data_IF_382407259988
#
_entry.id   IF_382407259988
#
_cell.length_a   1.000
_cell.length_b   1.000
_cell.length_c   1.000
_cell.angle_alpha   90.00
_cell.angle_beta   90.00
_cell.angle_gamma   90.00
#
_symmetry.space_group_name_H-M   'P 1'
#
loop_
_entity.id
_entity.type
_entity.pdbx_description
1 polymer ?
#
# COMPACT_ATOMS: atom_id res chain seq x y z
N UNK A 1 5.47 2.75 27.23
CA UNK A 1 6.41 2.06 26.73
C UNK A 1 7.32 2.81 25.55
N UNK A 2 8.91 2.41 25.69
CA UNK A 2 9.67 3.14 24.57
C UNK A 2 10.31 1.91 23.92
N UNK A 3 10.44 2.43 22.62
CA UNK A 3 11.38 1.74 21.85
C UNK A 3 12.62 2.12 21.37
N UNK A 4 13.51 1.72 21.22
CA UNK A 4 15.15 1.95 20.34
C UNK A 4 15.76 1.06 19.78
N UNK A 5 16.87 1.32 19.28
CA UNK A 5 17.52 0.70 18.74
C UNK A 5 18.51 0.67 19.81
N UNK A 6 19.34 -0.99 19.86
CA UNK A 6 20.75 -1.15 20.93
C UNK A 6 21.63 -0.97 20.33
N UNK A 7 22.60 -0.42 20.35
CA UNK A 7 24.07 -0.06 19.67
C UNK A 7 24.10 0.31 18.62
N UNK A 8 25.58 0.35 17.84
CA UNK A 8 25.71 0.86 16.73
C UNK A 8 24.44 0.56 15.28
N UNK A 9 25.17 1.41 14.33
CA UNK A 9 23.85 1.36 13.24
C UNK A 9 23.97 -0.18 12.15
N UNK A 10 24.80 -1.23 12.64
CA UNK A 10 24.61 -2.22 12.18
C UNK A 10 24.02 -3.61 12.97
N UNK A 11 24.28 -3.22 14.44
CA UNK A 11 22.78 -4.16 14.98
C UNK A 11 21.50 -4.14 14.77
N UNK A 12 21.18 -4.95 14.23
CA UNK A 12 19.65 -5.49 13.89
C UNK A 12 19.04 -5.59 15.52
N UNK A 13 19.52 -5.31 16.43
CA UNK A 13 18.82 -5.11 17.83
C UNK A 13 17.94 -3.97 18.51
N UNK A 14 17.00 -4.60 18.54
CA UNK A 14 16.16 -3.07 19.04
C UNK A 14 16.09 -3.63 20.90
N UNK A 15 15.39 -2.40 21.35
CA UNK A 15 15.22 -2.76 22.85
C UNK A 15 13.43 -2.42 23.06
N UNK A 16 13.00 -2.75 24.31
CA UNK A 16 11.42 -2.62 24.56
C UNK A 16 12.22 -2.06 25.93
N UNK A 17 11.60 -1.10 26.57
CA UNK A 17 11.43 -0.10 27.65
C UNK A 17 10.01 -0.30 28.48
N UNK A 18 9.77 -0.84 29.70
CA UNK A 18 8.78 -0.20 29.91
C UNK A 18 7.11 -1.42 30.38
N UNK A 19 8.04 -2.69 29.21
CA UNK A 19 6.74 -3.81 29.25
C UNK A 19 7.78 -5.18 29.07
N UNK A 20 7.25 -5.79 29.90
CA UNK A 20 8.54 -7.34 29.93
C UNK A 20 7.49 -8.14 28.76
N UNK A 21 8.26 -9.17 28.29
CA UNK A 21 8.10 -10.07 27.53
C UNK A 21 7.79 -9.81 25.79
N UNK A 22 8.25 -8.30 25.78
CA UNK A 22 7.80 -8.00 24.14
C UNK A 22 9.26 -8.03 23.51
N UNK A 23 9.57 -8.45 22.89
CA UNK A 23 10.91 -7.80 21.24
C UNK A 23 10.58 -7.43 20.64
N UNK A 24 11.76 -6.59 20.44
CA UNK A 24 11.98 -5.50 18.72
C UNK A 24 12.74 -6.21 17.98
N UNK A 25 11.89 -6.21 16.72
CA UNK A 25 12.37 -6.47 15.40
C UNK A 25 12.22 -5.73 14.54
N UNK A 26 13.67 -5.51 13.65
CA UNK A 26 13.40 -4.55 12.50
C UNK A 26 13.28 -4.96 10.92
N UNK A 27 12.59 -5.12 10.64
CA UNK A 27 11.81 -5.56 9.05
C UNK A 27 11.94 -4.57 8.17
N UNK A 28 12.03 -5.16 6.93
CA UNK A 28 11.46 -4.28 5.64
C UNK A 28 9.61 -3.93 6.04
N UNK A 29 9.65 -3.07 5.33
CA UNK A 29 8.01 -2.27 5.90
C UNK A 29 7.27 -3.57 4.68
N UNK A 30 7.28 -4.01 3.62
CA UNK A 30 7.58 -4.73 2.64
C UNK A 30 7.34 -5.75 3.39
N UNK A 31 8.32 -6.38 4.04
CA UNK A 31 8.05 -7.90 4.97
C UNK A 31 7.53 -7.92 5.51
N UNK A 32 6.71 -7.13 6.65
CA UNK A 32 5.92 -6.94 7.40
C UNK A 32 4.29 -7.89 7.66
N UNK A 33 4.21 -7.76 6.15
CA UNK A 33 2.68 -7.93 6.07
C UNK A 33 2.55 -9.56 5.83
N UNK A 34 3.58 -10.30 5.72
CA UNK A 34 4.16 -11.54 5.12
C UNK A 34 4.16 -12.11 6.30
N UNK A 35 5.24 -11.48 7.40
CA UNK A 35 5.51 -12.22 8.92
C UNK A 35 4.48 -12.06 9.98
N UNK A 36 3.36 -11.24 9.62
CA UNK A 36 2.24 -11.11 10.28
C UNK A 36 1.02 -12.07 10.14
N UNK A 37 1.10 -12.36 9.14
CA UNK A 37 0.31 -13.11 8.46
C UNK A 37 0.76 -14.56 8.72
N UNK A 38 2.22 -14.69 8.85
CA UNK A 38 2.57 -16.39 9.21
C UNK A 38 2.83 -16.51 10.45
N UNK A 39 1.87 -15.81 11.28
CA UNK A 39 2.29 -15.69 12.39
C UNK A 39 3.70 -14.89 13.41
N UNK A 40 4.90 -15.38 12.69
CA UNK A 40 6.04 -14.85 12.74
C UNK A 40 6.36 -13.76 14.09
N UNK A 41 5.41 -12.55 13.76
CA UNK A 41 5.72 -11.32 14.48
C UNK A 41 4.12 -11.39 14.98
N UNK A 42 3.93 -11.00 15.89
CA UNK A 42 2.33 -10.20 16.53
C UNK A 42 1.56 -9.59 16.70
N UNK A 43 2.60 -8.42 16.15
CA UNK A 43 2.23 -6.72 16.37
C UNK A 43 3.42 -6.33 14.86
N UNK A 44 3.50 -4.88 14.26
CA UNK A 44 3.67 -4.79 13.01
C UNK A 44 2.96 -3.52 12.94
N UNK A 45 4.18 -2.66 12.58
CA UNK A 45 3.66 -0.54 11.91
C UNK A 45 4.60 -1.10 10.54
N UNK A 46 3.36 -0.76 9.71
CA UNK A 46 3.38 -0.30 8.42
C UNK A 46 2.55 -0.02 7.36
N UNK A 47 2.74 0.15 6.43
CA UNK A 47 1.79 1.18 5.31
C UNK A 47 0.47 0.16 5.03
N UNK A 48 -0.26 0.88 5.56
CA UNK A 48 -1.87 0.14 5.11
C UNK A 48 -1.92 -0.10 3.00
N UNK A 49 -1.23 0.29 2.57
CA UNK A 49 -0.97 0.14 1.05
C UNK A 49 -0.68 -1.28 0.98
N UNK A 50 0.89 -1.43 1.70
CA UNK A 50 1.24 -2.91 1.94
C UNK A 50 1.12 -4.14 2.36
N UNK A 51 0.21 -3.82 3.76
CA UNK A 51 -0.84 -4.71 4.00
C UNK A 51 -2.10 -5.95 3.07
N UNK A 52 -2.50 -4.02 2.75
CA UNK A 52 -4.01 -4.37 1.49
C UNK A 52 -3.49 -5.01 0.39
N UNK A 53 -2.21 -4.85 -0.38
CA UNK A 53 -1.96 -5.47 -1.51
C UNK A 53 -1.19 -6.46 -1.38
N UNK A 54 -0.47 -7.11 -0.55
CA UNK A 54 0.26 -8.43 -0.57
C UNK A 54 -0.58 -9.24 0.94
N UNK A 55 -1.47 -9.04 0.89
CA UNK A 55 -2.52 -10.16 1.80
C UNK A 55 -3.79 -9.54 1.17
N UNK A 56 -4.35 -10.84 0.64
CA UNK A 56 -5.97 -11.06 0.10
C UNK A 56 -6.40 -11.38 1.03
N UNK A 57 -7.39 -11.11 1.61
CA UNK A 57 -8.62 -11.09 2.34
C UNK A 57 -7.97 -10.47 3.56
N UNK A 58 -7.37 -9.83 3.86
CA UNK A 58 -6.19 -8.82 4.97
C UNK A 58 -7.10 -9.37 6.52
N UNK A 59 -8.71 -8.48 6.15
CA UNK A 59 -9.19 -8.62 7.39
C UNK A 59 -9.21 -10.21 8.31
N UNK A 60 -9.45 -10.89 7.53
CA UNK A 60 -9.27 -12.37 8.30
C UNK A 60 -7.69 -13.04 8.98
N UNK A 61 -6.97 -11.99 8.20
CA UNK A 61 -5.13 -12.51 8.84
C UNK A 61 -4.53 -11.32 9.81
N UNK A 62 -5.67 -10.12 9.69
CA UNK A 62 -4.74 -8.90 10.67
C UNK A 62 -6.16 -8.13 10.98
N UNK A 63 -5.41 -7.22 11.86
CA UNK A 63 -6.41 -6.39 12.41
C UNK A 63 -5.54 -5.08 12.72
N UNK A 64 -6.61 -3.86 12.43
CA UNK A 64 -5.57 -2.68 12.18
C UNK A 64 -6.29 -2.14 13.79
N UNK A 65 -5.24 -2.00 14.43
CA UNK A 65 -5.14 -1.63 15.58
C UNK A 65 -5.21 0.01 15.62
N UNK A 66 -4.15 1.47 15.60
CA UNK A 66 -4.12 2.39 15.61
C UNK A 66 -3.79 2.60 13.97
N UNK A 67 -4.19 3.35 13.60
CA UNK A 67 -3.78 4.64 12.51
C UNK A 67 -2.71 5.84 13.73
N UNK A 68 -1.37 5.57 12.97
CA UNK A 68 -0.51 6.56 13.63
C UNK A 68 -0.50 7.73 12.52
N UNK A 69 -0.94 8.29 12.14
CA UNK A 69 -1.22 9.72 11.51
C UNK A 69 0.28 10.10 10.74
N UNK A 70 1.12 8.93 10.16
CA UNK A 70 2.46 9.88 9.77
C UNK A 70 2.97 8.34 8.20
N UNK A 71 3.59 9.12 7.32
CA UNK A 71 3.62 8.02 6.51
C UNK A 71 2.74 8.25 5.34
N UNK A 72 1.81 9.39 5.47
CA UNK A 72 0.64 9.63 4.59
C UNK A 72 1.10 9.20 3.10
N UNK A 73 0.46 8.49 2.53
CA UNK A 73 0.51 8.17 0.78
C UNK A 73 -0.72 7.64 0.04
N UNK A 74 -1.01 8.47 -0.94
CA UNK A 74 -2.58 7.69 -1.24
C UNK A 74 -1.96 7.06 -2.65
N UNK A 75 -2.64 5.99 -3.19
CA UNK A 75 -2.59 4.89 -4.16
C UNK A 75 -3.51 5.76 -5.11
N UNK A 76 -3.35 6.15 -6.30
CA UNK A 76 -3.95 6.77 -7.28
C UNK A 76 -3.57 6.78 -8.34
N UNK A 77 -4.92 6.58 -9.48
CA UNK A 77 -4.81 6.50 -11.04
C UNK A 77 -4.34 7.46 -11.46
N UNK A 78 -3.36 7.32 -12.29
CA UNK A 78 -2.85 8.92 -13.22
C UNK A 78 -2.93 8.97 -14.42
N UNK A 79 -3.26 9.60 -15.31
CA UNK A 79 -3.04 9.42 -16.80
C UNK A 79 -2.26 10.90 -17.32
N UNK A 80 -1.72 10.95 -18.71
CA UNK A 80 -0.99 11.94 -19.16
C UNK A 80 -2.13 13.57 -19.21
N UNK A 81 -1.07 14.23 -18.63
CA UNK A 81 -1.67 15.48 -18.56
C UNK A 81 -2.57 15.89 -20.13
N UNK A 82 -2.24 15.76 -21.10
CA UNK A 82 -2.28 15.85 -22.20
C UNK A 82 -3.68 15.35 -22.74
N UNK A 83 -4.09 14.47 -22.20
CA UNK A 83 -5.45 14.12 -21.88
C UNK A 83 -6.58 14.77 -21.40
N UNK A 84 -7.04 15.95 -21.89
CA UNK A 84 -7.44 17.08 -20.94
C UNK A 84 -8.72 16.96 -21.11
N UNK A 85 -9.59 15.84 -21.80
CA UNK A 85 -11.11 15.28 -21.75
C UNK A 85 -11.25 14.28 -20.89
N UNK A 86 -10.21 13.48 -20.33
CA UNK A 86 -10.09 12.58 -19.31
C UNK A 86 -10.30 13.03 -17.74
N UNK A 87 -11.17 12.86 -17.06
CA UNK A 87 -10.84 13.55 -15.67
C UNK A 87 -11.63 12.04 -14.82
N UNK A 88 -11.85 11.31 -15.38
CA UNK A 88 -12.79 10.08 -14.58
C UNK A 88 -12.28 9.08 -14.84
N UNK A 89 -13.24 7.78 -14.46
CA UNK A 89 -12.85 6.43 -14.87
C UNK A 89 -13.78 6.08 -15.86
N UNK A 90 -14.64 6.73 -16.18
CA UNK A 90 -15.38 6.65 -17.32
C UNK A 90 -15.46 6.67 -18.30
N UNK A 91 -14.23 8.07 -18.28
CA UNK A 91 -13.84 8.85 -19.49
C UNK A 91 -12.30 7.66 -19.50
N UNK A 92 -11.82 6.85 -18.60
CA UNK A 92 -10.77 6.16 -18.84
C UNK A 92 -11.42 4.82 -19.55
N UNK A 93 -12.32 4.25 -19.16
CA UNK A 93 -13.13 3.34 -20.33
C UNK A 93 -13.63 3.32 -21.56
N UNK A 94 -14.17 4.59 -21.79
CA UNK A 94 -14.39 4.98 -22.93
C UNK A 94 -12.71 4.84 -23.39
N UNK A 95 -11.87 5.50 -23.34
CA UNK A 95 -10.79 5.37 -23.97
C UNK A 95 -10.05 4.25 -23.86
N UNK A 96 -9.96 3.53 -23.17
CA UNK A 96 -9.63 2.18 -22.89
C UNK A 96 -9.95 0.99 -24.25
N UNK A 97 -11.20 1.14 -24.56
CA UNK A 97 -12.21 0.60 -25.26
C UNK A 97 -11.19 0.89 -26.44
N UNK A 98 -11.52 2.55 -26.75
CA UNK A 98 -10.99 3.35 -27.71
C UNK A 98 -9.35 2.91 -28.30
N UNK A 99 -8.67 2.93 -27.59
CA UNK A 99 -7.49 2.40 -27.69
C UNK A 99 -7.25 0.78 -28.36
N UNK A 100 -7.94 0.20 -27.76
CA UNK A 100 -8.00 -1.30 -28.15
C UNK A 100 -8.46 -1.50 -29.35
N UNK A 101 -9.64 -0.83 -29.97
CA UNK A 101 -9.66 -1.01 -31.14
C UNK A 101 -9.07 -0.06 -32.11
N UNK A 102 -8.11 0.71 -31.70
CA UNK A 102 -7.24 1.34 -32.54
C UNK A 102 -5.82 0.53 -33.10
N UNK A 103 -5.61 0.20 -31.74
CA UNK A 103 -3.95 -0.66 -32.02
C UNK A 103 -4.03 -1.93 -31.16
N UNK A 104 -5.50 -2.93 -31.13
CA UNK A 104 -5.16 -4.36 -31.31
C UNK A 104 -4.62 -4.82 -29.78
N UNK A 105 -4.53 -4.20 -28.29
CA UNK A 105 -4.48 -4.79 -27.29
C UNK A 105 -5.00 -3.47 -26.65
N UNK A 106 -4.53 -4.05 -25.51
CA UNK A 106 -5.69 -3.39 -24.12
C UNK A 106 -4.29 -2.28 -23.76
N UNK A 107 -5.07 -1.19 -23.40
CA UNK A 107 -4.37 -0.01 -22.57
C UNK A 107 -3.56 -0.44 -21.44
N UNK A 108 -2.61 -0.04 -21.57
CA UNK A 108 -1.42 -0.50 -20.54
C UNK A 108 -1.23 0.48 -19.01
N UNK A 109 -1.87 -0.19 -17.73
CA UNK A 109 -1.48 0.57 -17.17
C UNK A 109 -0.41 0.26 -15.90
N UNK A 110 0.45 0.53 -15.56
CA UNK A 110 1.47 0.72 -14.66
C UNK A 110 1.62 0.84 -13.47
N UNK A 111 2.11 -0.85 -12.16
CA UNK A 111 1.75 -0.48 -11.00
C UNK A 111 2.14 -1.77 -10.62
N UNK A 112 2.98 -1.56 -9.18
CA UNK A 112 3.22 -2.11 -8.02
C UNK A 112 2.00 -2.95 -7.23
N UNK A 113 0.34 -2.18 -7.74
CA UNK A 113 -0.14 -2.26 -6.59
C UNK A 113 -1.42 -3.54 -7.46
N UNK A 114 -0.88 -4.45 -8.23
CA UNK A 114 -1.76 -5.39 -9.07
C UNK A 114 -3.15 -5.76 -8.35
N UNK A 115 -3.43 -5.67 -6.91
CA UNK A 115 -4.66 -6.40 -6.77
C UNK A 115 -5.55 -5.34 -6.21
N UNK A 116 -4.59 -4.40 -5.60
CA UNK A 116 -5.70 -2.60 -5.05
C UNK A 116 -6.23 -2.68 -6.36
N UNK A 117 -5.43 -2.24 -7.52
CA UNK A 117 -6.03 -1.64 -8.97
C UNK A 117 -6.67 -2.44 -9.77
N UNK A 118 -6.63 -3.79 -9.41
CA UNK A 118 -7.31 -4.54 -10.55
C UNK A 118 -8.85 -4.46 -9.57
N UNK A 119 -8.84 -4.46 -8.41
CA UNK A 119 -10.55 -4.77 -7.78
C UNK A 119 -11.10 -3.18 -7.97
N UNK A 120 -10.49 -2.17 -7.55
CA UNK A 120 -10.86 -1.09 -8.20
C UNK A 120 -11.28 -0.31 -9.09
N UNK A 121 -10.27 -0.76 -10.40
CA UNK A 121 -11.16 -1.06 -11.70
C UNK A 121 -11.94 -1.55 -11.99
N UNK A 122 -12.35 -3.12 -11.53
CA UNK A 122 -13.52 -4.04 -11.48
C UNK A 122 -14.56 -3.42 -11.61
N UNK A 123 -14.67 -2.85 -9.51
CA UNK A 123 -15.49 -2.20 -9.60
C UNK A 123 -16.30 -1.03 -9.92
N UNK A 124 -15.49 -0.28 -10.48
CA UNK A 124 -15.76 0.73 -10.92
C UNK A 124 -15.87 0.46 -12.85
N UNK A 125 -16.23 -0.49 -13.09
CA UNK A 125 -16.37 -1.25 -14.56
C UNK A 125 -15.43 -0.94 -15.34
N UNK A 126 -14.51 -0.23 -15.13
CA UNK A 126 -13.02 -0.47 -16.45
C UNK A 126 -12.74 -1.90 -16.90
N UNK A 127 -12.76 -1.79 -17.52
CA UNK A 127 -12.26 -3.23 -18.60
C UNK A 127 -11.24 -3.73 -19.72
N UNK A 128 -10.91 -2.51 -20.05
CA UNK A 128 -10.83 -2.85 -21.35
C UNK A 128 -8.79 -2.60 -20.99
N UNK A 129 -8.06 -3.17 -20.41
CA UNK A 129 -6.84 -2.29 -19.64
C UNK A 129 -6.13 -4.01 -19.05
N UNK A 130 -4.82 -3.75 -19.33
CA UNK A 130 -3.97 -4.49 -18.58
C UNK A 130 -2.86 -4.16 -17.59
N UNK A 131 -2.61 -4.87 -16.64
CA UNK A 131 -2.02 -3.79 -15.59
C UNK A 131 -0.62 -4.91 -16.07
N UNK A 132 0.51 -4.01 -16.13
CA UNK A 132 2.03 -4.21 -16.08
C UNK A 132 2.77 -3.46 -15.07
N UNK A 133 3.48 -4.66 -14.62
CA UNK A 133 4.72 -4.43 -13.34
C UNK A 133 5.60 -3.39 -13.79
N UNK A 134 5.70 -2.34 -12.28
CA UNK A 134 6.48 -1.19 -12.61
C UNK A 134 7.90 -1.83 -11.47
N UNK A 135 8.87 -1.63 -12.26
CA UNK A 135 10.04 -1.73 -11.87
C UNK A 135 10.74 -0.44 -11.37
N UNK A 136 10.70 0.55 -11.05
CA UNK A 136 11.50 1.47 -9.67
C UNK A 136 10.46 2.42 -10.40
N UNK A 137 10.86 3.72 -10.99
CA UNK A 137 10.37 5.19 -11.25
C UNK A 137 8.79 4.95 -11.93
N UNK A 138 7.99 4.50 -11.54
CA UNK A 138 6.34 4.15 -12.58
C UNK A 138 6.27 5.28 -13.19
N UNK A 139 6.26 6.51 -12.52
CA UNK A 139 6.35 7.45 -13.47
C UNK A 139 6.70 7.79 -15.16
N UNK A 140 8.05 7.22 -14.90
CA UNK A 140 8.62 7.03 -15.50
C UNK A 140 8.16 6.10 -16.85
N UNK A 141 7.34 5.52 -16.63
CA UNK A 141 6.77 4.74 -17.95
C UNK A 141 5.89 4.84 -18.79
N UNK A 142 5.32 6.20 -18.64
CA UNK A 142 4.24 6.36 -19.46
C UNK A 142 5.63 7.49 -20.79
N UNK A 143 6.57 8.38 -20.03
CA UNK A 143 8.04 9.07 -20.59
C UNK A 143 8.12 7.53 -22.10
N UNK A 144 8.60 6.43 -21.15
CA UNK A 144 9.64 5.58 -21.95
C UNK A 144 8.09 4.72 -23.03
N UNK A 145 7.09 4.88 -22.83
CA UNK A 145 6.18 4.04 -24.09
C UNK A 145 5.77 2.94 -23.57
N UNK A 146 5.98 2.41 -22.14
CA UNK A 146 6.28 1.06 -21.66
C UNK A 146 4.79 0.86 -20.99
N UNK A 147 3.74 2.28 -20.51
CA UNK A 147 2.43 1.94 -20.25
C UNK A 147 1.47 3.71 -20.61
N UNK A 148 0.33 3.80 -20.78
CA UNK A 148 -0.29 4.73 -21.18
C UNK A 148 -0.89 5.49 -19.64
N UNK A 149 -0.71 4.64 -18.77
CA UNK A 149 -1.74 5.22 -17.45
C UNK A 149 -0.43 4.66 -16.12
N UNK A 150 -1.00 4.98 -14.84
CA UNK A 150 0.04 4.36 -14.02
C UNK A 150 -0.82 4.57 -12.81
N UNK A 151 -1.05 3.65 -11.98
CA UNK A 151 -1.32 3.42 -10.35
C UNK A 151 -0.12 3.41 -9.68
N UNK A 152 0.17 4.39 -8.96
CA UNK A 152 1.23 4.55 -8.01
C UNK A 152 0.85 5.42 -7.21
N UNK A 153 1.55 5.45 -5.15
CA UNK A 153 1.38 5.89 -4.54
C UNK A 153 2.03 7.54 -4.50
N UNK A 154 1.40 8.53 -4.01
CA UNK A 154 1.72 9.77 -3.97
C UNK A 154 1.36 10.34 -2.80
N UNK A 155 2.48 11.33 -2.00
CA UNK A 155 1.88 12.23 -0.84
C UNK A 155 1.58 13.47 -1.42
N UNK A 156 2.07 14.21 -2.21
CA UNK A 156 1.75 15.26 -2.19
C UNK A 156 1.68 15.60 -4.08
N UNK A 157 1.51 14.53 -4.86
CA UNK A 157 1.52 15.08 -6.33
C UNK A 157 2.58 15.38 -7.08
N UNK A 158 3.67 15.85 -6.57
CA UNK A 158 4.47 16.81 -7.08
C UNK A 158 5.49 15.52 -8.32
N UNK A 159 5.48 14.48 -7.80
CA UNK A 159 6.66 13.37 -9.00
C UNK A 159 5.60 13.06 -10.24
N UNK A 160 4.21 13.25 -10.14
CA UNK A 160 3.17 13.36 -11.24
C UNK A 160 3.12 14.22 -12.08
N UNK A 161 3.13 15.44 -10.87
CA UNK A 161 2.98 17.01 -12.08
C UNK A 161 4.62 16.66 -13.14
N UNK A 162 5.49 16.54 -11.99
CA UNK A 162 7.07 16.74 -13.13
C UNK A 162 7.14 15.84 -13.97
N UNK A 163 6.38 14.83 -14.10
CA UNK A 163 6.04 13.50 -14.91
C UNK A 163 5.29 14.10 -16.21
N UNK A 164 4.54 15.15 -16.44
CA UNK A 164 3.05 15.60 -17.04
C UNK A 164 2.06 14.96 -17.12
N UNK A 165 1.50 13.81 -15.66
CA UNK A 165 0.76 12.85 -15.39
C UNK A 165 -0.35 13.65 -14.42
N UNK A 166 -1.78 13.85 -14.43
CA UNK A 166 -2.43 13.98 -13.75
C UNK A 166 -3.58 12.70 -12.69
N UNK A 167 -3.76 13.07 -11.93
CA UNK A 167 -4.89 12.40 -11.25
C UNK A 167 -5.99 12.09 -11.70
N UNK A 168 -7.47 11.29 -11.88
CA UNK A 168 -8.31 11.68 -11.80
C UNK A 168 -9.06 11.76 -10.65
N UNK A 169 -10.24 11.99 -10.63
CA UNK A 169 -10.80 13.09 -10.09
C UNK A 169 -11.59 11.66 -8.78
N UNK A 170 -12.08 10.62 -9.01
CA UNK A 170 -12.66 9.34 -8.81
C UNK A 170 -11.08 8.63 -8.62
N UNK A 171 -10.16 8.86 -9.05
CA UNK A 171 -9.22 7.82 -8.80
C UNK A 171 -8.56 7.38 -8.01
N UNK A 172 -9.18 8.12 -6.69
CA UNK A 172 -8.40 7.21 -5.36
C UNK A 172 -8.89 6.14 -5.16
N UNK A 173 -7.58 5.21 -5.41
CA UNK A 173 -8.04 3.87 -4.93
C UNK A 173 -7.55 3.70 -3.75
N UNK A 174 -6.78 4.08 -2.69
CA UNK A 174 -6.65 3.64 -1.11
C UNK A 174 -5.77 5.18 -0.58
N UNK A 175 -6.32 5.47 0.66
CA UNK A 175 -5.39 6.18 1.55
C UNK A 175 -5.03 5.09 2.23
N UNK A 176 -3.58 5.91 2.09
CA UNK A 176 -2.56 5.31 2.60
C UNK A 176 -1.72 5.85 4.18
N UNK A 177 -1.65 5.39 5.44
CA UNK A 177 -0.67 5.59 6.53
C UNK A 177 0.26 4.47 7.00
N UNK A 178 0.94 5.02 8.02
CA UNK A 178 1.79 4.11 8.92
C UNK A 178 0.30 3.84 9.94
N UNK A 179 0.26 2.09 10.26
CA UNK A 179 -0.97 1.88 10.70
C UNK A 179 -0.24 0.80 11.76
N UNK A 180 -0.92 0.38 13.03
CA UNK A 180 0.11 -0.35 13.86
C UNK A 180 -1.33 -1.54 13.72
N UNK A 181 -0.54 -2.85 12.93
CA UNK A 181 -1.01 -3.85 12.77
C UNK A 181 -1.04 -5.25 13.58
N UNK A 182 -2.34 -6.19 14.03
CA UNK A 182 -2.30 -7.30 15.03
C UNK A 182 -2.54 -8.45 14.20
N UNK A 183 -1.65 -9.91 13.91
CA UNK A 183 -1.86 -11.03 13.66
C UNK A 183 -2.71 -11.50 14.36
N UNK A 184 -4.04 -12.19 13.75
CA UNK A 184 -5.13 -12.76 13.88
C UNK A 184 -4.73 -14.01 14.47
N UNK A 185 -3.46 -14.26 14.18
CA UNK A 185 -2.58 -16.00 14.35
C UNK A 185 -3.08 -16.20 16.15
N UNK A 186 -2.78 -17.24 16.33
CA UNK A 186 -3.25 -18.08 18.24
C UNK A 186 -2.38 -17.58 18.63
N UNK A 187 -1.98 -17.22 19.92
CA UNK A 187 -1.13 -16.94 20.61
C UNK A 187 -0.98 -17.32 22.16
N UNK A 188 0.02 -17.91 22.56
CA UNK A 188 0.49 -18.36 23.84
C UNK A 188 -0.44 -17.30 25.15
N UNK A 189 -0.85 -18.29 26.00
CA UNK A 189 -1.78 -17.46 27.20
C UNK A 189 -0.52 -15.85 27.66
N UNK A 190 0.91 -16.37 27.82
CA UNK A 190 1.66 -15.47 28.66
C UNK A 190 1.41 -14.29 27.37
N UNK A 191 1.48 -14.63 26.08
CA UNK A 191 1.91 -13.30 25.16
C UNK A 191 0.04 -12.65 24.78
N UNK A 192 -0.83 -13.69 25.43
CA UNK A 192 -2.42 -13.02 25.24
C UNK A 192 -2.21 -12.16 26.14
N UNK A 193 -1.64 -12.14 27.64
CA UNK A 193 -2.07 -11.05 28.35
C UNK A 193 -1.15 -9.77 28.12
N UNK A 194 0.22 -9.94 28.12
CA UNK A 194 1.29 -8.85 27.62
C UNK A 194 0.56 -8.10 26.40
N UNK A 195 0.05 -8.81 25.55
CA UNK A 195 -0.20 -7.90 24.71
C UNK A 195 -1.73 -7.10 24.72
N UNK A 196 -2.65 -7.93 25.90
CA UNK A 196 -3.81 -6.77 26.79
C UNK A 196 -3.16 -5.46 27.51
N UNK A 197 -1.89 -5.67 27.82
CA UNK A 197 -1.38 -4.74 28.72
C UNK A 197 -0.48 -3.84 27.54
N UNK A 198 -0.09 -4.30 26.95
CA UNK A 198 0.41 -3.28 26.16
C UNK A 198 -0.49 -2.47 25.35
N UNK A 199 -1.21 -2.66 25.03
CA UNK A 199 -2.67 -2.31 24.04
C UNK A 199 -3.43 -1.47 24.93
N UNK A 200 -3.40 -1.46 26.61
CA UNK A 200 -4.01 -0.32 27.74
C UNK A 200 -2.99 0.36 27.60
N UNK A 201 -1.89 0.63 28.16
CA UNK A 201 -0.81 0.84 27.68
C UNK A 201 -0.48 2.47 26.38
N UNK A 202 -0.87 1.75 25.53
CA UNK A 202 -0.75 2.43 24.36
C UNK A 202 -2.03 3.20 24.07
N UNK A 203 -2.88 3.35 24.76
CA UNK A 203 -4.64 3.76 24.35
C UNK A 203 -4.60 3.57 23.33
N UNK A 204 -4.82 2.12 22.75
CA UNK A 204 -5.42 1.99 21.23
C UNK A 204 -6.36 0.26 21.32
N UNK A 205 -7.40 1.33 21.30
CA UNK A 205 -8.38 0.28 21.01
C UNK A 205 -9.77 -0.16 20.27
#
# INVERSE_FOLDING_TARGET
VELGRAGSDREYAGFVEGIENVELVLLSAGEIPRELAAGRIHLGVTGTDLVREKLGLWENRVEELAELRFGHADLVLAVPRAWVDVGTLDDLDAVAAAFRARHGFRLRIATKYHRLVREFLRENGVADYQLIDSQGATEGTVKNETAEAIADITSSGDTLRANHLKTLEDGLILRSQATLFRARTDMGTSDCQTLKQLIAKLGVD
#
